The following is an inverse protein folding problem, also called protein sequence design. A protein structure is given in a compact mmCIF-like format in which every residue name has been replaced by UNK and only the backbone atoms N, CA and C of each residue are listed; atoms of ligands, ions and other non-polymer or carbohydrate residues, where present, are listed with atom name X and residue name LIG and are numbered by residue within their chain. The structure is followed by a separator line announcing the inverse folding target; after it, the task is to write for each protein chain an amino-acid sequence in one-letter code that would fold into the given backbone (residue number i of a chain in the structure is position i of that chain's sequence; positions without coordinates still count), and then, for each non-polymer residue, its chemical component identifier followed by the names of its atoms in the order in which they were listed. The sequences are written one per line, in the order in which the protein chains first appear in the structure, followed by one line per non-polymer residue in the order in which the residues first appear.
data_IF_274678297818
#
_entry.id   IF_274678297818
#
_cell.length_a   1.000
_cell.length_b   1.000
_cell.length_c   1.000
_cell.angle_alpha   90.00
_cell.angle_beta   90.00
_cell.angle_gamma   90.00
#
_symmetry.space_group_name_H-M   'P 1'
#
loop_
_entity.id
_entity.type
_entity.pdbx_description
1 polymer ?
#
# COMPACT_ATOMS: atom_id res chain seq x y z
N UNK A 1 -11.13 3.07 -21.37
CA UNK A 1 -11.09 3.61 -20.63
C UNK A 1 -10.47 4.54 -19.82
N UNK A 2 -11.51 5.86 -18.94
CA UNK A 2 -10.39 6.82 -18.63
C UNK A 2 -10.18 6.66 -16.99
N UNK A 3 -9.34 6.76 -16.45
CA UNK A 3 -8.97 6.40 -14.84
C UNK A 3 -8.39 7.28 -14.82
N UNK A 4 -8.45 8.77 -15.04
CA UNK A 4 -8.14 9.94 -14.76
C UNK A 4 -8.81 10.23 -13.41
N UNK A 5 -7.89 10.81 -12.44
CA UNK A 5 -8.32 11.24 -11.12
C UNK A 5 -7.67 12.19 -10.52
N UNK A 6 -8.21 13.36 -9.86
CA UNK A 6 -7.48 14.77 -9.96
C UNK A 6 -7.42 14.61 -8.37
N UNK A 7 -7.65 13.87 -7.80
CA UNK A 7 -7.29 13.57 -5.98
C UNK A 7 -6.64 12.12 -5.83
N UNK A 8 -6.28 11.68 -7.03
CA UNK A 8 -5.10 10.42 -6.83
C UNK A 8 -6.18 9.03 -6.32
N UNK A 9 -7.45 9.02 -6.27
CA UNK A 9 -8.15 7.97 -6.01
C UNK A 9 -8.70 7.09 -7.23
N UNK A 10 -8.69 6.14 -7.26
CA UNK A 10 -9.32 5.52 -8.47
C UNK A 10 -9.78 4.30 -8.26
N UNK A 11 -11.10 3.51 -8.61
CA UNK A 11 -11.70 2.30 -8.69
C UNK A 11 -10.73 1.16 -9.46
N UNK A 12 -10.86 0.34 -9.09
CA UNK A 12 -10.45 -1.29 -9.47
C UNK A 12 -10.93 -2.40 -9.16
N UNK A 13 -10.63 -2.95 -9.95
CA UNK A 13 -11.14 -4.18 -9.65
C UNK A 13 -9.75 -5.28 -8.83
N UNK A 14 -10.54 -5.40 -7.89
CA UNK A 14 -10.08 -6.98 -6.75
C UNK A 14 -9.67 -8.33 -7.20
N UNK A 15 -8.66 -9.04 -7.67
CA UNK A 15 -8.20 -10.42 -8.22
C UNK A 15 -8.44 -11.34 -6.93
N UNK A 16 -8.35 -10.94 -5.69
CA UNK A 16 -8.49 -12.06 -4.69
C UNK A 16 -9.08 -10.61 -3.56
N UNK A 17 -9.47 -11.63 -2.45
CA UNK A 17 -9.25 -10.84 -0.98
C UNK A 17 -8.39 -9.81 -0.45
N UNK A 18 -8.70 -8.18 -0.39
CA UNK A 18 -8.23 -7.06 -0.51
C UNK A 18 -8.68 -6.68 1.59
N UNK A 19 -7.68 -6.70 2.29
CA UNK A 19 -8.14 -5.41 3.60
C UNK A 19 -7.99 -3.91 3.23
N UNK A 20 -8.41 -3.31 4.21
CA UNK A 20 -8.53 -1.99 4.08
C UNK A 20 -7.14 -1.54 4.64
N UNK A 21 -6.21 -0.49 3.72
CA UNK A 21 -5.12 -0.84 4.34
C UNK A 21 -4.08 -1.59 3.58
N UNK A 22 -4.35 -2.47 3.23
CA UNK A 22 -2.84 -3.03 2.29
C UNK A 22 -2.43 -2.51 0.99
N UNK A 23 -1.25 -2.44 1.16
CA UNK A 23 -0.53 -2.45 -0.49
C UNK A 23 -1.26 -3.21 -1.69
N UNK A 24 -1.22 -2.98 -2.68
CA UNK A 24 -1.85 -3.71 -3.73
C UNK A 24 -1.45 -3.48 -4.85
N UNK A 25 -1.19 -4.14 -5.78
CA UNK A 25 -0.59 -4.25 -7.05
C UNK A 25 -1.21 -5.00 -8.12
N UNK A 26 -0.75 -4.62 -9.61
CA UNK A 26 -1.35 -4.77 -10.74
C UNK A 26 -0.83 -6.47 -11.03
N UNK A 27 -2.23 -7.47 -11.06
CA UNK A 27 -1.80 -8.68 -11.67
C UNK A 27 -3.52 -8.88 -12.39
N UNK A 28 -2.54 -9.39 -13.94
CA UNK A 28 -3.80 -9.48 -15.06
C UNK A 28 -4.77 -8.40 -15.14
N UNK A 29 -4.51 -7.26 -15.00
CA UNK A 29 -5.61 -6.66 -15.22
C UNK A 29 -6.29 -6.14 -14.03
N UNK A 30 -5.98 -6.59 -12.83
CA UNK A 30 -6.85 -6.71 -11.46
C UNK A 30 -5.68 -6.33 -10.77
N UNK A 31 -6.40 -6.07 -9.62
CA UNK A 31 -5.18 -5.22 -8.12
C UNK A 31 -5.41 -6.81 -7.38
N UNK A 32 -4.16 -6.91 -6.83
CA UNK A 32 -4.10 -7.96 -5.73
C UNK A 32 -2.89 -7.57 -4.41
N UNK A 33 -3.62 -8.03 -3.27
CA UNK A 33 -2.55 -7.29 -2.20
C UNK A 33 -1.14 -7.92 -2.70
N UNK A 34 -0.22 -7.13 -1.94
CA UNK A 34 1.28 -7.21 -1.58
C UNK A 34 1.86 -7.90 -1.02
N UNK A 35 2.54 -8.79 -1.43
CA UNK A 35 2.71 -9.82 -0.05
C UNK A 35 3.97 -9.92 0.17
N UNK A 36 5.01 -9.59 -0.38
CA UNK A 36 6.28 -9.30 -0.08
C UNK A 36 7.46 -7.73 -0.83
N UNK A 37 8.31 -7.78 0.13
CA UNK A 37 9.18 -6.06 -0.12
C UNK A 37 9.23 -5.94 -1.24
N UNK A 38 9.58 -6.65 -2.00
CA UNK A 38 9.81 -6.07 -3.70
C UNK A 38 8.90 -6.52 -4.54
N UNK A 39 7.37 -6.49 -3.80
CA UNK A 39 6.21 -6.20 -4.69
C UNK A 39 6.08 -4.49 -5.16
N UNK A 40 5.85 -4.69 -6.47
CA UNK A 40 5.60 -3.17 -7.25
C UNK A 40 4.54 -2.49 -7.14
N UNK A 41 3.71 -2.25 -5.63
CA UNK A 41 3.08 -1.48 -5.18
C UNK A 41 2.66 -0.16 -6.21
N UNK A 42 1.00 -0.07 -6.35
CA UNK A 42 0.92 1.14 -7.15
C UNK A 42 -0.02 2.29 -5.89
N UNK A 43 -0.80 1.26 -4.76
CA UNK A 43 -1.32 2.00 -3.98
C UNK A 43 -2.07 1.26 -2.94
N UNK A 44 -2.77 1.86 -1.83
CA UNK A 44 -3.58 1.45 -0.82
C UNK A 44 -4.72 1.07 -1.05
N UNK A 45 -5.44 -0.20 -0.61
CA UNK A 45 -6.80 -0.07 -0.89
C UNK A 45 -7.43 0.67 0.65
N UNK A 46 -8.39 1.65 -0.04
CA UNK A 46 -9.46 2.52 1.04
C UNK A 46 -10.36 1.80 1.47
N UNK A 47 -10.74 0.52 1.00
CA UNK A 47 -11.66 -0.18 1.59
C UNK A 47 -11.31 -1.55 0.89
N UNK A 48 -11.94 -2.51 1.74
CA UNK A 48 -12.03 -3.83 1.48
C UNK A 48 -12.43 -4.75 0.77
N UNK A 49 -12.22 -5.29 -0.04
CA UNK A 49 -13.07 -6.61 -0.75
C UNK A 49 -12.88 -7.94 -0.42
N UNK A 50 -14.24 -8.40 -0.74
CA UNK A 50 -14.24 -9.68 0.27
C UNK A 50 -13.54 -11.10 -0.59
N UNK A 51 -13.77 -10.10 -2.42
CA UNK A 51 -13.63 -11.58 -3.27
C UNK A 51 -12.56 -10.78 -4.66
N UNK A 52 -12.80 -12.22 -4.92
CA UNK A 52 -11.95 -11.58 -6.77
C UNK A 52 -13.55 -11.21 -7.57
N UNK A 53 -13.24 -10.03 -8.42
CA UNK A 53 -14.08 -9.29 -9.30
C UNK A 53 -14.73 -8.09 -8.30
N UNK A 54 -14.54 -8.04 -7.14
CA UNK A 54 -15.21 -6.78 -6.35
C UNK A 54 -14.46 -5.81 -6.44
N UNK A 55 -15.27 -4.75 -6.10
CA UNK A 55 -14.43 -3.30 -7.19
C UNK A 55 -13.85 -2.57 -5.33
N UNK A 56 -13.17 -2.44 -5.49
CA UNK A 56 -12.05 -1.46 -4.46
C UNK A 56 -11.53 0.21 -4.75
N UNK A 57 -11.43 1.18 -3.52
CA UNK A 57 -11.19 1.99 -4.27
C UNK A 57 -10.02 2.41 -3.80
N UNK A 58 -9.06 2.24 -4.59
CA UNK A 58 -7.65 2.31 -4.16
C UNK A 58 -6.87 4.47 -4.27
N UNK A 59 -6.01 4.13 -3.20
CA UNK A 59 -5.27 5.66 -3.21
C UNK A 59 -3.75 5.77 -4.08
N UNK A 60 -3.37 6.12 -5.00
CA UNK A 60 -2.53 6.23 -6.05
C UNK A 60 -1.00 6.35 -5.38
N UNK A 61 -0.23 5.59 -5.22
CA UNK A 61 1.19 5.79 -4.12
C UNK A 61 1.58 7.38 -5.32
N UNK A 62 1.69 8.73 -3.93
CA UNK A 62 2.34 9.49 -4.98
C UNK A 62 1.65 10.55 -5.50
N UNK A 63 0.69 10.17 -5.82
CA UNK A 63 -0.29 10.82 -7.05
C UNK A 63 -1.76 11.43 -5.77
N UNK A 64 -2.12 11.45 -4.70
CA UNK A 64 -2.76 11.35 -4.13
C UNK A 64 -2.42 12.98 -2.39
N UNK A 65 -2.95 14.06 -2.68
CA UNK A 65 -2.78 14.39 -1.67
C UNK A 65 -2.80 13.90 0.01
N UNK A 66 -2.41 14.48 0.94
CA UNK A 66 -2.60 14.03 2.01
C UNK A 66 -1.29 12.96 2.58
N UNK A 67 -1.69 12.29 3.64
CA UNK A 67 -1.50 11.05 4.08
C UNK A 67 -2.42 10.05 3.92
N UNK A 68 -2.05 8.29 3.93
CA UNK A 68 -2.73 7.48 4.14
C UNK A 68 -2.36 6.85 5.29
N UNK A 69 -3.59 6.05 5.66
CA UNK A 69 -3.99 4.59 6.61
C UNK A 69 -3.20 3.39 6.11
N UNK A 70 -2.51 2.92 6.52
CA UNK A 70 -2.28 1.65 6.29
C UNK A 70 -2.36 0.59 7.32
N UNK A 71 -2.32 -0.34 6.73
CA UNK A 71 -2.20 -1.94 7.65
C UNK A 71 -1.05 -2.44 8.17
N UNK A 72 -0.16 -2.46 9.04
CA UNK A 72 0.75 -2.72 9.53
C UNK A 72 0.96 -4.32 9.66
N UNK A 73 1.93 -5.13 9.02
CA UNK A 73 2.07 -6.00 8.73
C UNK A 73 3.14 -6.73 10.40
N UNK A 74 3.41 -5.94 10.56
CA UNK A 74 4.39 -6.21 12.07
C UNK A 74 4.38 -4.68 12.81
N UNK A 75 5.72 -4.65 13.51
CA UNK A 75 5.85 -3.50 14.09
C UNK A 75 6.58 -2.49 13.07
N UNK A 76 6.57 -1.34 13.37
CA UNK A 76 7.10 -0.58 12.34
C UNK A 76 7.45 0.90 13.35
N UNK A 77 8.44 1.58 13.60
CA UNK A 77 9.06 2.99 14.32
C UNK A 77 8.98 3.76 13.94
N UNK A 78 8.19 5.17 14.35
CA UNK A 78 7.90 6.18 13.94
C UNK A 78 8.94 6.64 13.15
N UNK A 79 8.42 7.40 11.87
CA UNK A 79 10.01 7.66 10.88
C UNK A 79 11.06 6.57 9.91
N UNK A 80 10.40 5.51 9.99
CA UNK A 80 11.06 4.65 9.63
C UNK A 80 10.34 4.77 7.95
N UNK A 81 10.83 3.91 7.12
CA UNK A 81 10.77 3.46 5.93
C UNK A 81 9.73 2.42 5.63
N UNK A 82 8.80 2.60 4.90
CA UNK A 82 7.39 1.18 4.98
C UNK A 82 7.46 0.75 3.91
N UNK A 83 7.61 -0.87 3.77
CA UNK A 83 7.73 -2.07 2.65
C UNK A 83 6.49 -1.68 1.79
N UNK A 84 6.37 -2.52 0.67
CA UNK A 84 5.00 -2.73 0.14
C UNK A 84 4.73 -4.44 0.97
N UNK A 85 5.30 -4.85 1.93
CA UNK A 85 4.48 -5.87 2.68
C UNK A 85 3.63 -5.00 3.96
N UNK A 86 4.14 -3.87 4.17
CA UNK A 86 3.10 -3.23 5.01
C UNK A 86 4.16 -3.05 6.48
N UNK A 87 5.64 -3.61 6.17
CA UNK A 87 6.31 -3.77 7.18
C UNK A 87 7.63 -2.37 6.74
N UNK A 88 8.23 -2.51 8.43
CA UNK A 88 9.46 -1.61 8.53
C UNK A 88 10.91 -1.96 7.47
N UNK A 89 11.33 -0.95 6.65
CA UNK A 89 12.29 -1.61 5.64
C UNK A 89 13.58 -2.01 6.29
N UNK A 90 14.34 -3.00 6.46
CA UNK A 90 14.99 -3.62 7.48
C UNK A 90 16.40 -4.01 7.26
N UNK A 91 16.49 -3.79 5.67
CA UNK A 91 17.85 -4.33 4.94
C UNK A 91 18.45 -2.99 4.44
N UNK A 92 19.67 -2.74 4.45
CA UNK A 92 20.69 -2.07 4.16
C UNK A 92 20.47 -2.30 2.75
N UNK A 93 20.12 -3.75 2.22
CA UNK A 93 19.82 -3.97 0.91
C UNK A 93 19.11 -3.68 0.15
N UNK A 94 18.28 -4.21 -0.73
CA UNK A 94 18.65 -3.27 -2.31
C UNK A 94 17.83 -3.65 -3.20
N UNK A 95 16.88 -4.96 -2.47
CA UNK A 95 16.26 -5.76 -3.45
C UNK A 95 14.34 -5.12 -3.03
N UNK A 96 14.04 -4.41 -1.46
CA UNK A 96 12.65 -3.92 -1.02
C UNK A 96 12.88 -3.12 -1.25
N UNK A 97 11.52 -2.43 -1.47
CA UNK A 97 11.04 -1.18 -2.43
C UNK A 97 10.36 -0.57 -1.14
N UNK A 98 10.49 0.53 -0.95
CA UNK A 98 10.05 1.94 0.08
C UNK A 98 8.72 3.00 -0.83
N UNK A 99 7.47 2.32 0.00
CA UNK A 99 6.25 3.01 -0.55
C UNK A 99 5.91 4.19 0.62
N UNK A 100 6.69 4.68 1.38
CA UNK A 100 6.29 5.99 2.27
C UNK A 100 7.30 5.73 3.86
N UNK A 101 7.23 6.51 4.24
CA UNK A 101 7.81 7.01 5.76
C UNK A 101 6.79 6.88 6.75
N UNK A 102 6.77 6.23 7.52
CA UNK A 102 5.70 6.48 8.48
C UNK A 102 5.77 7.32 9.49
N UNK A 103 4.45 7.71 9.93
CA UNK A 103 4.29 9.38 10.63
C UNK A 103 4.26 8.91 12.47
N UNK A 104 3.57 7.56 12.67
CA UNK A 104 3.36 7.09 13.95
C UNK A 104 3.78 5.66 14.11
N UNK A 105 3.79 5.01 14.94
CA UNK A 105 4.75 3.40 15.30
C UNK A 105 3.34 2.83 15.08
N UNK A 106 3.62 1.42 14.59
CA UNK A 106 2.74 0.56 14.70
C UNK A 106 3.23 -0.41 15.73
N UNK A 107 2.55 -1.49 16.98
CA UNK A 107 3.04 -1.52 17.63
C UNK A 107 3.15 -3.25 17.20
N UNK A 108 2.52 -3.55 16.31
CA UNK A 108 2.38 -5.59 16.48
C UNK A 108 1.48 -5.19 14.57
N UNK A 109 1.23 -6.03 14.15
CA UNK A 109 0.66 -6.59 12.86
C UNK A 109 -1.03 -5.98 13.17
N UNK A 110 -1.40 -5.33 12.20
CA UNK A 110 -3.20 -5.24 12.02
C UNK A 110 -3.00 -3.86 12.65
N UNK A 111 -2.15 -3.54 13.20
CA UNK A 111 -2.43 -1.80 13.77
C UNK A 111 -2.25 -0.75 12.61
N UNK A 112 -3.44 0.18 12.90
CA UNK A 112 -3.66 0.89 11.30
C UNK A 112 -2.79 2.48 11.90
N UNK A 113 -1.93 3.10 10.43
CA UNK A 113 -0.97 3.76 11.01
C UNK A 113 -1.02 4.77 9.82
N UNK A 114 -0.91 6.36 10.34
CA UNK A 114 -0.84 7.30 9.12
C UNK A 114 1.09 6.95 8.33
N UNK A 115 0.89 6.91 7.02
CA UNK A 115 2.01 7.02 6.28
C UNK A 115 2.00 8.36 5.25
N UNK A 116 2.80 8.91 5.64
CA UNK A 116 3.63 9.88 4.11
C UNK A 116 3.98 8.80 3.20
N UNK A 117 3.04 8.94 1.64
CA UNK A 117 3.53 8.30 1.17
C UNK A 117 4.36 8.43 -0.38
N UNK A 118 5.04 7.39 -1.02
CA UNK A 118 5.39 7.73 -2.00
C UNK A 118 5.15 6.86 -3.35
N UNK A 119 5.82 6.97 -4.63
CA UNK A 119 5.90 5.80 -5.69
C UNK A 119 7.32 4.93 -5.02
N UNK A 120 6.65 3.79 -5.58
CA UNK A 120 7.15 2.73 -4.57
C UNK A 120 8.49 2.76 -5.45
N UNK A 121 9.37 2.64 -5.11
CA UNK A 121 11.15 3.16 -5.80
C UNK A 121 11.98 1.79 -4.78
N UNK A 122 13.04 1.48 -5.19
CA UNK A 122 14.32 0.86 -4.24
C UNK A 122 14.71 2.36 -3.59
N UNK A 123 15.97 1.61 -2.54
CA UNK A 123 16.28 2.55 -1.22
C UNK A 123 17.32 3.18 -2.44
#
# INVERSE_FOLDING_TARGET
MDKRSENGNITLTAGGAIAKGEFVKFSAGKVVKCTAATDAAIGVALDGAAAAGDIVPVAVLGSFTGTVQIKAAGAIAQGAEVTPEGKEQTSAGTTELICGRALEAAAAAGDMIEIAHAVCHTK
#
